data_IF_180227628218
#
_entry.id   IF_180227628218
#
_cell.length_a   1.000
_cell.length_b   1.000
_cell.length_c   1.000
_cell.angle_alpha   90.00
_cell.angle_beta   90.00
_cell.angle_gamma   90.00
#
_symmetry.space_group_name_H-M   'P 1'
#
loop_
_entity.id
_entity.type
_entity.pdbx_description
1 polymer ?
#
# COMPACT_ATOMS: atom_id res chain seq x y z
N UNK A 1 -2.67 16.41 -22.97
CA UNK A 1 -2.30 17.40 -21.99
C UNK A 1 -1.30 16.44 -21.22
N UNK A 2 -0.29 17.04 -21.27
CA UNK A 2 1.11 16.64 -20.04
C UNK A 2 0.84 17.18 -18.42
N UNK A 3 0.28 16.59 -17.21
CA UNK A 3 0.26 16.84 -16.44
C UNK A 3 1.95 16.64 -15.86
N UNK A 4 2.53 17.41 -15.71
CA UNK A 4 3.32 17.70 -15.31
C UNK A 4 3.42 17.28 -13.67
N UNK A 5 3.14 15.66 -13.35
CA UNK A 5 2.93 15.18 -12.53
C UNK A 5 3.95 14.94 -11.36
N UNK A 6 3.87 15.93 -9.85
CA UNK A 6 5.15 16.03 -9.16
C UNK A 6 4.67 14.05 -8.22
N UNK A 7 5.76 13.43 -9.07
CA UNK A 7 5.58 11.51 -8.37
C UNK A 7 5.81 12.10 -7.05
N UNK A 8 5.13 11.00 -6.43
CA UNK A 8 5.20 10.87 -4.71
C UNK A 8 5.63 9.52 -4.79
N UNK A 9 7.41 9.22 -4.44
CA UNK A 9 7.67 7.70 -4.43
C UNK A 9 7.56 7.28 -3.09
N UNK A 10 7.11 6.46 -2.79
CA UNK A 10 7.09 5.75 -0.79
C UNK A 10 8.19 4.58 -0.98
N UNK A 11 9.22 4.66 -0.54
CA UNK A 11 10.02 3.47 0.21
C UNK A 11 10.04 2.70 1.24
N UNK A 12 9.21 1.66 1.56
CA UNK A 12 9.30 0.86 2.90
C UNK A 12 9.76 0.00 3.62
N UNK A 13 10.53 0.17 4.62
CA UNK A 13 11.47 -1.18 5.01
C UNK A 13 10.06 -1.94 5.41
N UNK A 14 10.15 -2.87 5.34
CA UNK A 14 8.99 -4.16 5.60
C UNK A 14 8.81 -4.91 6.64
N UNK A 15 10.17 -5.23 6.77
CA UNK A 15 10.47 -6.18 8.47
C UNK A 15 10.00 -4.87 9.62
N UNK A 16 10.62 -3.52 9.38
CA UNK A 16 10.33 -2.67 10.49
C UNK A 16 9.20 -2.49 10.85
N UNK A 17 7.86 -2.83 9.59
CA UNK A 17 6.58 -2.05 9.65
C UNK A 17 5.68 -3.53 10.16
N UNK A 18 6.47 -4.71 9.57
CA UNK A 18 5.82 -5.90 10.44
C UNK A 18 6.23 -6.00 11.84
N UNK A 19 7.30 -5.91 11.99
CA UNK A 19 7.95 -5.83 13.62
C UNK A 19 7.58 -4.68 13.92
N UNK A 20 6.62 -3.68 13.70
CA UNK A 20 5.57 -2.56 14.53
C UNK A 20 4.19 -2.92 14.80
N UNK A 21 3.48 -2.65 13.37
CA UNK A 21 2.84 -2.87 13.48
C UNK A 21 1.99 -4.16 14.26
N UNK A 22 1.02 -3.97 14.90
CA UNK A 22 0.72 -5.21 16.17
C UNK A 22 -0.61 -6.24 15.06
N UNK A 23 -1.70 -5.48 13.95
CA UNK A 23 -1.83 -6.64 13.60
C UNK A 23 -1.59 -7.41 12.78
N UNK A 24 -0.01 -7.11 12.21
CA UNK A 24 1.29 -7.82 11.45
C UNK A 24 2.50 -8.52 12.26
N UNK A 25 2.21 -8.34 13.38
CA UNK A 25 2.90 -9.25 14.32
C UNK A 25 2.15 -10.37 14.76
N UNK A 26 0.58 -10.02 15.25
CA UNK A 26 -0.12 -11.15 15.05
C UNK A 26 -0.38 -12.32 13.91
N UNK A 27 -0.48 -11.53 12.76
CA UNK A 27 -0.16 -12.31 11.57
C UNK A 27 1.25 -13.35 11.39
N UNK A 28 2.21 -12.83 12.00
CA UNK A 28 3.52 -13.36 12.05
C UNK A 28 3.42 -14.49 13.00
N UNK A 29 3.26 -14.54 13.91
CA UNK A 29 3.15 -15.21 14.79
C UNK A 29 2.24 -16.55 15.20
N UNK A 30 1.05 -16.35 14.15
CA UNK A 30 0.00 -17.01 14.16
C UNK A 30 0.14 -17.88 12.98
N UNK A 31 0.75 -17.00 11.45
CA UNK A 31 1.08 -17.85 10.44
C UNK A 31 1.95 -17.93 9.64
N UNK A 32 3.40 -17.20 10.05
CA UNK A 32 4.48 -17.43 10.24
C UNK A 32 4.64 -15.94 9.17
N UNK A 33 6.25 -15.39 8.38
CA UNK A 33 6.77 -14.56 7.85
C UNK A 33 6.12 -14.11 6.53
N UNK A 34 5.45 -15.38 5.57
CA UNK A 34 5.12 -15.25 4.56
C UNK A 34 3.55 -14.54 4.47
N UNK A 35 2.98 -15.01 5.53
CA UNK A 35 1.39 -14.54 5.61
C UNK A 35 1.22 -12.90 5.63
N UNK A 36 2.80 -12.79 6.99
CA UNK A 36 2.63 -11.61 7.32
C UNK A 36 3.03 -9.94 6.27
N UNK A 37 4.21 -10.70 5.20
CA UNK A 37 4.66 -10.05 4.36
C UNK A 37 3.24 -9.87 3.34
N UNK A 38 2.85 -10.58 2.96
CA UNK A 38 1.32 -11.03 2.18
C UNK A 38 0.27 -9.97 2.57
N UNK A 39 0.43 -9.74 3.92
CA UNK A 39 -1.12 -8.89 4.88
C UNK A 39 -0.69 -7.56 4.56
N UNK A 40 0.81 -7.34 4.40
CA UNK A 40 1.86 -6.03 4.43
C UNK A 40 1.18 -5.32 3.16
N UNK A 41 1.24 -6.18 1.86
CA UNK A 41 1.20 -5.82 0.70
C UNK A 41 0.12 -5.14 0.53
N UNK A 42 -0.97 -6.92 0.46
CA UNK A 42 -2.45 -6.23 0.65
C UNK A 42 -2.58 -4.67 1.24
N UNK A 43 -2.79 -4.66 1.83
CA UNK A 43 -2.65 -3.42 3.28
C UNK A 43 -2.10 -2.11 2.46
N UNK A 44 -0.86 -2.25 1.70
CA UNK A 44 -0.44 -0.83 1.01
C UNK A 44 -0.71 -0.87 -0.46
N UNK A 45 -1.56 -1.90 -1.36
CA UNK A 45 -2.25 -1.48 -2.13
C UNK A 45 -3.46 -0.43 -2.29
N UNK A 46 -4.09 -1.02 -1.24
CA UNK A 46 -4.95 -0.30 -0.95
C UNK A 46 -4.53 1.17 -0.33
N UNK A 47 -3.65 1.30 0.19
CA UNK A 47 -3.00 3.22 0.79
C UNK A 47 -2.72 3.54 -0.08
N UNK A 48 -1.61 2.76 -1.31
CA UNK A 48 -0.89 3.28 -2.46
C UNK A 48 -2.02 3.90 -3.39
N UNK A 49 -2.95 3.22 -3.72
CA UNK A 49 -3.82 3.84 -4.41
C UNK A 49 -4.63 4.93 -4.26
N UNK A 50 -5.17 4.96 -2.58
CA UNK A 50 -5.69 6.35 -2.24
C UNK A 50 -5.21 7.18 -2.00
N UNK A 51 -3.52 7.28 -1.71
CA UNK A 51 -2.60 8.30 -1.41
C UNK A 51 -1.51 8.93 -2.67
N UNK A 52 -2.39 7.97 -3.85
CA UNK A 52 -1.38 8.62 -5.67
C UNK A 52 -0.11 8.36 -5.60
N UNK A 53 0.32 7.31 -4.51
CA UNK A 53 1.69 6.83 -4.70
C UNK A 53 2.37 6.17 -5.17
N UNK A 54 3.69 6.10 -5.90
CA UNK A 54 4.46 4.78 -6.21
C UNK A 54 5.31 4.66 -5.00
N UNK A 55 4.69 3.22 -4.33
CA UNK A 55 5.36 2.71 -3.31
C UNK A 55 6.35 1.41 -4.14
N UNK A 56 6.86 1.14 -3.22
CA UNK A 56 7.92 0.41 -3.54
C UNK A 56 8.46 -0.40 -1.98
N UNK A 57 8.07 -1.12 -1.64
CA UNK A 57 7.96 -2.21 -0.23
C UNK A 57 9.43 -2.92 -0.68
N UNK A 58 10.48 -3.32 0.72
CA UNK A 58 11.74 -3.51 0.14
C UNK A 58 11.72 -4.80 1.58
N UNK A 59 12.22 -6.00 1.58
CA UNK A 59 12.27 -6.93 2.17
C UNK A 59 13.83 -7.13 1.78
N UNK A 60 14.66 -7.44 3.33
CA UNK A 60 15.89 -7.85 2.98
C UNK A 60 15.73 -9.75 2.67
N UNK A 61 16.56 -9.80 1.92
CA UNK A 61 16.69 -11.99 1.64
C UNK A 61 17.12 -12.24 2.62
N UNK A 62 16.75 -12.91 3.29
CA UNK A 62 17.02 -13.96 4.38
C UNK A 62 17.52 -15.16 4.08
N UNK A 63 19.26 -14.84 4.18
CA UNK A 63 20.37 -15.68 3.91
C UNK A 63 20.66 -16.56 2.71
N UNK A 64 19.38 -16.68 1.88
CA UNK A 64 19.58 -17.49 0.53
C UNK A 64 20.45 -16.97 -0.31
N UNK A 65 21.11 -17.40 -1.12
CA UNK A 65 21.93 -16.77 -2.60
C UNK A 65 20.93 -16.45 -3.61
N UNK A 66 20.08 -15.58 -3.96
CA UNK A 66 19.38 -15.09 -4.96
C UNK A 66 19.67 -13.48 -5.25
N UNK A 67 19.76 -13.18 -6.56
CA UNK A 67 19.75 -12.20 -6.73
C UNK A 67 18.51 -11.49 -6.72
N UNK A 68 18.61 -9.68 -6.69
CA UNK A 68 17.70 -9.22 -6.64
C UNK A 68 16.58 -9.68 -7.77
N UNK A 69 14.74 -9.36 -6.70
CA UNK A 69 13.81 -9.96 -7.18
C UNK A 69 12.93 -8.59 -7.30
N UNK A 70 12.52 -8.30 -8.30
CA UNK A 70 11.75 -7.87 -8.05
C UNK A 70 10.15 -8.11 -8.96
N UNK A 71 9.21 -7.67 -7.97
CA UNK A 71 7.51 -8.47 -7.84
C UNK A 71 6.66 -7.00 -8.20
N UNK A 72 5.88 -6.66 -9.91
CA UNK A 72 4.76 -5.76 -9.72
C UNK A 72 3.80 -6.12 -9.32
N UNK A 73 3.17 -5.94 -8.12
CA UNK A 73 1.97 -5.82 -7.64
C UNK A 73 0.73 -5.15 -8.16
N UNK A 74 0.94 -4.06 -8.18
CA UNK A 74 0.15 -3.23 -9.34
C UNK A 74 0.78 -2.04 -10.28
N UNK A 75 0.10 -1.14 -10.50
CA UNK A 75 0.43 -0.06 -11.20
C UNK A 75 1.35 1.14 -10.32
N UNK A 76 1.05 0.90 -8.85
CA UNK A 76 1.29 1.72 -8.16
C UNK A 76 2.30 1.04 -6.77
N UNK A 77 2.25 -0.11 -6.93
CA UNK A 77 2.93 -1.20 -5.58
C UNK A 77 3.94 -2.36 -5.96
N UNK A 78 5.15 -2.30 -6.08
CA UNK A 78 5.99 -3.42 -6.23
C UNK A 78 6.83 -3.45 -5.13
N UNK A 79 7.17 -4.69 -4.93
CA UNK A 79 8.00 -5.49 -3.62
C UNK A 79 9.25 -6.09 -4.40
N UNK A 80 10.44 -5.31 -3.86
CA UNK A 80 11.82 -5.60 -3.99
C UNK A 80 12.49 -6.57 -2.69
N UNK A 81 12.56 -7.77 -3.08
CA UNK A 81 13.64 -8.19 -2.08
C UNK A 81 15.25 -8.26 -3.06
N UNK A 82 16.00 -7.79 -1.55
CA UNK A 82 17.56 -7.22 -2.07
C UNK A 82 18.07 -8.45 -1.96
N UNK A 83 19.42 -8.28 -2.61
CA UNK A 83 20.49 -9.64 -2.94
C UNK A 83 21.09 -9.99 -1.86
N UNK A 84 21.59 -10.95 -2.11
CA UNK A 84 22.47 -11.71 -0.38
C UNK A 84 23.25 -10.46 -0.03
N UNK A 85 23.78 -10.77 0.95
CA UNK A 85 24.70 -9.42 1.79
C UNK A 85 23.99 -8.20 1.68
N UNK A 86 22.65 -8.12 0.86
CA UNK A 86 22.21 -6.41 1.35
C UNK A 86 21.09 -6.07 1.98
N UNK A 87 21.19 -5.63 2.53
CA UNK A 87 20.29 -5.23 3.68
C UNK A 87 19.23 -3.78 3.07
N UNK A 88 17.83 -4.23 3.49
CA UNK A 88 16.73 -3.01 3.42
C UNK A 88 17.46 -1.59 3.55
N UNK A 89 18.02 -1.84 4.42
CA UNK A 89 18.37 -0.18 4.80
C UNK A 89 19.36 0.01 3.97
N UNK A 90 20.53 -0.54 3.26
CA UNK A 90 21.48 -0.48 2.09
C UNK A 90 20.54 -0.45 0.59
N UNK A 91 19.73 -0.89 0.40
CA UNK A 91 18.88 -0.57 -0.60
C UNK A 91 18.20 0.77 -0.87
N UNK A 92 17.66 1.10 0.43
CA UNK A 92 16.56 2.41 0.41
C UNK A 92 17.69 3.67 0.42
N UNK A 93 19.02 3.06 1.12
CA UNK A 93 20.26 4.43 0.86
C UNK A 93 20.49 5.01 -0.43
N UNK A 94 20.92 3.55 -1.12
CA UNK A 94 21.23 3.88 -2.72
C UNK A 94 20.03 4.00 -3.56
N UNK A 95 18.58 3.62 -3.30
CA UNK A 95 17.32 4.32 -4.20
C UNK A 95 17.48 5.96 -3.62
N UNK A 96 17.65 6.36 -2.61
CA UNK A 96 17.42 7.92 -2.19
C UNK A 96 18.46 8.40 -2.91
N UNK A 97 19.74 8.31 -2.65
CA UNK A 97 21.19 8.71 -3.68
C UNK A 97 20.60 8.70 -4.82
N UNK A 98 20.34 7.73 -5.55
CA UNK A 98 19.82 8.26 -7.14
C UNK A 98 18.29 8.95 -7.65
N UNK A 99 17.44 9.19 -6.16
CA UNK A 99 16.64 9.57 -7.09
C UNK A 99 16.70 10.79 -6.56
N UNK A 100 17.78 11.39 -5.54
CA UNK A 100 18.19 12.46 -5.34
C UNK A 100 18.41 14.31 -6.59
N UNK A 101 19.03 13.75 -7.23
CA UNK A 101 18.40 14.79 -8.94
C UNK A 101 17.19 14.80 -9.18
N UNK A 102 16.47 13.51 -9.14
CA UNK A 102 14.88 13.70 -9.72
C UNK A 102 13.99 14.41 -8.66
N UNK A 103 14.34 14.08 -8.00
CA UNK A 103 14.20 15.35 -6.51
C UNK A 103 14.00 16.66 -6.85
N UNK A 104 15.18 16.96 -6.80
CA UNK A 104 15.73 18.55 -7.44
C UNK A 104 14.77 18.93 -8.72
N UNK A 105 14.76 18.05 -9.54
CA UNK A 105 14.83 19.04 -10.74
C UNK A 105 13.30 18.85 -11.18
N UNK A 106 12.02 17.35 -11.03
CA UNK A 106 10.98 17.67 -11.13
C UNK A 106 9.73 17.66 -10.06
N UNK A 107 10.73 18.41 -8.76
CA UNK A 107 9.80 18.89 -7.78
C UNK A 107 8.82 17.31 -7.04
N UNK A 108 9.79 16.51 -7.20
CA UNK A 108 8.73 14.75 -6.85
C UNK A 108 9.53 14.59 -5.58
N UNK A 109 8.35 13.66 -4.85
CA UNK A 109 8.70 13.66 -3.35
C UNK A 109 8.67 12.45 -3.11
N UNK A 110 9.89 12.00 -2.09
CA UNK A 110 10.35 10.75 -1.54
C UNK A 110 9.84 10.43 -0.38
N UNK A 111 9.37 9.58 0.12
CA UNK A 111 8.47 9.55 1.74
C UNK A 111 9.47 8.43 2.01
N UNK A 112 10.00 8.12 3.22
CA UNK A 112 10.73 6.27 3.44
C UNK A 112 9.83 6.06 5.11
N UNK A 113 9.55 4.90 5.18
CA UNK A 113 8.78 4.47 6.10
C UNK A 113 9.68 3.51 6.65
N UNK A 114 10.14 4.17 7.84
CA UNK A 114 11.20 2.97 8.90
C UNK A 114 10.88 3.47 10.45
N UNK A 115 11.18 3.06 11.10
CA UNK A 115 11.51 3.23 12.90
C UNK A 115 12.55 3.17 13.31
N UNK A 116 13.76 2.63 12.24
CA UNK A 116 15.02 2.61 12.61
C UNK A 116 15.58 4.15 12.72
N UNK A 117 16.20 4.55 13.84
CA UNK A 117 16.83 5.85 13.91
C UNK A 117 17.54 6.37 13.45
N UNK A 118 18.89 5.36 13.22
CA UNK A 118 20.08 5.38 11.91
C UNK A 118 19.58 5.95 10.59
N UNK A 119 18.21 4.67 9.97
CA UNK A 119 17.85 4.49 8.41
C UNK A 119 17.12 6.23 8.63
N UNK A 120 16.46 6.57 9.79
CA UNK A 120 15.88 7.85 9.45
C UNK A 120 17.04 8.87 9.18
N UNK A 121 17.94 9.40 9.87
CA UNK A 121 19.27 10.39 9.89
C UNK A 121 19.41 10.10 8.40
N UNK A 122 19.99 9.04 7.81
CA UNK A 122 20.40 8.70 6.78
C UNK A 122 19.49 9.31 5.72
N UNK A 123 18.47 9.04 5.42
CA UNK A 123 17.34 9.41 4.44
C UNK A 123 16.64 10.64 4.37
N UNK A 124 16.79 10.84 5.71
CA UNK A 124 16.36 12.55 5.54
C UNK A 124 17.45 13.96 5.00
N UNK A 125 18.89 13.35 5.77
CA UNK A 125 20.17 13.77 4.99
C UNK A 125 20.14 13.71 3.53
N UNK A 126 19.57 12.46 2.89
CA UNK A 126 18.91 12.78 1.35
C UNK A 126 18.45 13.60 0.68
N UNK A 127 17.63 14.11 1.82
CA UNK A 127 16.67 14.83 1.50
C UNK A 127 15.33 14.46 1.55
N UNK A 128 15.01 13.26 1.33
CA UNK A 128 13.65 12.29 1.57
C UNK A 128 12.78 13.04 2.83
N UNK A 129 11.56 12.62 2.86
CA UNK A 129 11.05 12.57 3.92
C UNK A 129 10.57 11.37 4.89
N UNK A 130 10.27 11.70 5.87
CA UNK A 130 9.89 10.17 6.67
C UNK A 130 8.95 10.34 7.59
N UNK A 131 8.94 8.59 7.55
CA UNK A 131 7.29 8.53 8.33
C UNK A 131 7.63 7.48 9.38
N UNK A 132 7.54 7.44 10.13
CA UNK A 132 7.91 6.42 11.44
C UNK A 132 6.62 4.73 10.95
N UNK A 133 6.96 3.95 11.07
CA UNK A 133 6.08 2.66 10.91
C UNK A 133 4.97 2.80 11.73
N UNK A 134 5.05 2.85 12.78
CA UNK A 134 3.30 3.25 13.61
C UNK A 134 2.60 4.10 12.87
N UNK A 135 3.39 5.08 12.30
CA UNK A 135 2.34 6.68 11.62
C UNK A 135 1.84 5.72 10.43
N UNK A 136 2.62 5.12 10.16
CA UNK A 136 2.02 4.48 8.61
C UNK A 136 1.35 3.38 8.91
N UNK A 137 1.22 2.59 9.76
CA UNK A 137 0.50 1.76 10.05
C UNK A 137 -1.08 2.25 10.63
N UNK A 138 -0.92 3.23 11.13
CA UNK A 138 -2.44 3.98 11.86
C UNK A 138 -3.11 4.76 10.19
N UNK A 139 -2.41 5.67 9.68
CA UNK A 139 -2.72 5.80 8.90
C UNK A 139 -3.63 5.22 7.13
N UNK A 140 -2.65 3.47 7.29
CA UNK A 140 -3.50 2.69 6.26
C UNK A 140 -4.20 2.35 6.92
N UNK A 141 -4.58 2.01 7.77
CA UNK A 141 -5.76 1.93 9.08
C UNK A 141 -6.99 2.68 9.11
N UNK A 142 -6.54 4.25 9.42
CA UNK A 142 -7.44 5.09 9.12
C UNK A 142 -7.97 5.04 7.08
N UNK A 143 -7.21 4.94 6.83
CA UNK A 143 -7.73 5.05 4.89
C UNK A 143 -8.65 3.87 4.96
N UNK A 144 -8.23 2.83 5.51
CA UNK A 144 -9.06 1.43 5.35
C UNK A 144 -10.52 1.48 5.65
N UNK A 145 -10.72 1.94 7.33
CA UNK A 145 -11.71 2.45 7.94
C UNK A 145 -12.67 3.37 7.19
N UNK A 146 -11.61 4.50 6.26
CA UNK A 146 -12.60 5.36 5.46
C UNK A 146 -13.33 5.20 4.31
N UNK A 147 -12.92 4.08 3.69
CA UNK A 147 -12.98 3.66 2.21
C UNK A 147 -14.17 2.53 2.67
N UNK A 148 -14.10 1.97 3.73
CA UNK A 148 -15.27 0.76 4.21
C UNK A 148 -16.60 2.04 4.34
N UNK A 149 -16.49 2.97 5.39
CA UNK A 149 -17.95 3.38 5.75
C UNK A 149 -18.09 4.19 4.28
N UNK A 150 -17.58 4.87 3.43
CA UNK A 150 -18.02 4.89 2.40
C UNK A 150 -18.49 4.75 1.32
N UNK A 151 -17.96 3.08 0.92
CA UNK A 151 -18.55 1.90 0.45
C UNK A 151 -20.02 1.78 1.20
N UNK A 152 -20.02 1.72 2.36
CA UNK A 152 -21.55 1.49 3.26
C UNK A 152 -22.12 2.78 3.07
N UNK A 153 -22.22 3.85 2.83
CA UNK A 153 -23.00 4.70 2.66
C UNK A 153 -23.47 4.62 1.23
N UNK A 154 -22.56 4.33 0.40
CA UNK A 154 -22.85 3.96 -1.33
C UNK A 154 -24.62 3.14 -1.38
N UNK A 155 -23.87 1.96 -0.44
CA UNK A 155 -24.87 0.61 -0.45
C UNK A 155 -25.87 1.26 0.40
N UNK A 156 -26.45 2.22 1.19
CA UNK A 156 -27.71 2.59 1.89
C UNK A 156 -28.38 3.40 1.00
N UNK A 157 -27.26 4.40 0.16
CA UNK A 157 -28.05 5.02 -0.82
C UNK A 157 -28.54 4.83 -2.31
N UNK A 158 -28.04 3.43 -2.22
CA UNK A 158 -28.31 2.10 -3.35
C UNK A 158 -29.37 1.47 -2.93
N UNK A 159 -30.03 1.37 -1.93
CA UNK A 159 -31.26 1.36 -1.49
C UNK A 159 -32.65 1.67 -2.49
N UNK A 160 -32.51 2.85 -3.16
CA UNK A 160 -32.96 2.59 -4.72
C UNK A 160 -32.93 1.41 -5.31
N UNK A 161 -33.61 0.18 -4.94
CA UNK A 161 -34.43 -0.74 -5.45
C UNK A 161 -34.12 -0.70 -6.81
N UNK A 162 -33.56 -1.66 -7.86
CA UNK A 162 -33.75 -1.73 -9.19
C UNK A 162 -35.24 -1.99 -9.59
N UNK A 163 -36.34 -2.35 -8.61
CA UNK A 163 -37.70 -2.40 -8.90
C UNK A 163 -37.90 -0.90 -9.46
N UNK A 164 -37.18 0.23 -8.80
CA UNK A 164 -37.59 1.62 -9.37
C UNK A 164 -37.24 2.05 -11.21
N UNK A 165 -36.66 1.09 -11.41
CA UNK A 165 -36.37 1.52 -12.68
C UNK A 165 -37.34 0.55 -13.75
N UNK A 166 -38.06 -0.56 -13.28
CA UNK A 166 -38.54 -1.54 -13.62
C UNK A 166 -40.34 -0.77 -13.87
N UNK A 167 -40.78 -1.03 -15.19
CA UNK A 167 -42.00 -0.27 -15.05
C UNK A 167 -43.11 -1.10 -14.23
N UNK A 168 -44.21 -1.09 -14.26
CA UNK A 168 -45.23 -1.31 -13.40
C UNK A 168 -45.34 -2.32 -13.72
N UNK A 169 -45.30 -2.57 -15.50
CA UNK A 169 -45.69 -4.34 -15.58
C UNK A 169 -44.96 -5.11 -15.34
N UNK A 170 -43.52 -4.87 -15.76
CA UNK A 170 -42.71 -5.45 -14.95
C UNK A 170 -42.33 -6.09 -13.76
N UNK A 171 -42.68 -5.11 -12.79
CA UNK A 171 -42.87 -5.46 -11.54
C UNK A 171 -43.65 -6.61 -10.85
N UNK A 172 -44.42 -6.39 -11.77
CA UNK A 172 -46.22 -7.55 -11.88
C UNK A 172 -45.62 -8.76 -12.17
N UNK A 173 -45.05 -8.99 -13.31
CA UNK A 173 -44.50 -10.23 -14.13
C UNK A 173 -43.37 -10.81 -13.13
N UNK A 174 -42.02 -10.35 -12.65
CA UNK A 174 -41.20 -10.57 -11.52
C UNK A 174 -42.29 -10.87 -10.65
N UNK A 175 -42.47 -10.72 -9.61
CA UNK A 175 -43.84 -10.76 -9.02
C UNK A 175 -44.49 -12.36 -8.91
N UNK A 176 -45.07 -12.66 -10.12
CA UNK A 176 -45.85 -13.65 -10.43
C UNK A 176 -44.31 -15.02 -10.54
N UNK A 177 -43.72 -14.75 -11.22
CA UNK A 177 -42.42 -15.24 -11.30
C UNK A 177 -41.94 -15.99 -10.28
N UNK A 178 -41.69 -15.05 -9.03
CA UNK A 178 -41.51 -15.65 -7.34
C UNK A 178 -42.41 -16.16 -6.80
N UNK A 179 -43.49 -16.29 -7.07
CA UNK A 179 -44.61 -17.07 -6.65
C UNK A 179 -45.14 -18.42 -7.29
N UNK A 180 -44.20 -18.25 -8.68
CA UNK A 180 -44.33 -20.03 -9.04
C UNK A 180 -45.40 -20.02 -9.75
N UNK A 181 -46.26 -18.82 -10.54
CA UNK A 181 -46.92 -19.40 -11.69
C UNK A 181 -46.55 -18.65 -12.97
#
# INVERSE_FOLDING_TARGET
MSRSLRRKVMLVDGYNVIGIWPRLQESFKINGLETARRDLIEAMVNYSASQDLNTRIVFDSQYQYTPTVKEVITDRLSVYYTEFGQTADTYIEKACANLRQEMRLSKSRLIVATSDRVQQLTVVGYGAEWISSQQLAHDIESVASSVRRRCQRSKRTSGRFLANYLDLESQKRLAELRMGK
#
